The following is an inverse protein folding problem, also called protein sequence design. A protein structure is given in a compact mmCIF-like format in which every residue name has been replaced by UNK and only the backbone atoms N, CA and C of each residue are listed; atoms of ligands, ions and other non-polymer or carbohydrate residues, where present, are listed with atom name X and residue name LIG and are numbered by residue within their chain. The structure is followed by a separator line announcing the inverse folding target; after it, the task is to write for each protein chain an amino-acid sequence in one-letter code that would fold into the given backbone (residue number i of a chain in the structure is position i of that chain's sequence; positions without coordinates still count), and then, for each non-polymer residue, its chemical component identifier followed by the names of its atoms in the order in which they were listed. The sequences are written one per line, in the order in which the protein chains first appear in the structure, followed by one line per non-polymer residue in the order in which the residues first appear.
data_IF_916291153292
#
_entry.id   IF_916291153292
#
_cell.length_a   1.000
_cell.length_b   1.000
_cell.length_c   1.000
_cell.angle_alpha   90.00
_cell.angle_beta   90.00
_cell.angle_gamma   90.00
#
_symmetry.space_group_name_H-M   'P 1'
#
loop_
_entity.id
_entity.type
_entity.pdbx_description
1 polymer ?
#
# COMPACT_ATOMS: atom_id res chain seq x y z
N UNK A 1 -4.30 -1.66 -37.53
CA UNK A 1 -4.83 -0.43 -37.04
C UNK A 1 -5.17 -0.23 -35.28
N UNK A 2 -6.18 -1.07 -34.91
CA UNK A 2 -6.37 -1.09 -33.71
C UNK A 2 -5.51 -1.77 -32.37
N UNK A 3 -4.50 -2.46 -33.05
CA UNK A 3 -3.46 -3.43 -31.90
C UNK A 3 -2.70 -1.80 -32.27
N UNK A 4 -2.11 -1.40 -32.92
CA UNK A 4 -1.43 -0.15 -32.64
C UNK A 4 -1.64 1.12 -32.15
N UNK A 5 -2.74 1.27 -32.03
CA UNK A 5 -3.76 2.42 -30.67
C UNK A 5 -2.89 1.53 -29.79
N UNK A 6 -3.41 -0.20 -29.38
CA UNK A 6 -3.29 0.02 -28.32
C UNK A 6 -2.08 -0.29 -27.63
N UNK A 7 -1.39 -0.39 -28.27
CA UNK A 7 0.45 -0.52 -28.07
C UNK A 7 0.36 0.84 -27.41
N UNK A 8 0.14 2.17 -28.47
CA UNK A 8 0.61 3.72 -27.84
C UNK A 8 0.03 4.26 -26.60
N UNK A 9 -1.42 3.46 -26.08
CA UNK A 9 -1.84 4.03 -25.87
C UNK A 9 -1.47 3.32 -24.03
N UNK A 10 -0.75 1.90 -24.04
CA UNK A 10 -0.29 1.72 -23.06
C UNK A 10 1.12 2.15 -22.97
N UNK A 11 2.30 2.20 -23.92
CA UNK A 11 3.16 2.78 -23.43
C UNK A 11 2.76 4.49 -22.52
N UNK A 12 1.85 5.02 -22.98
CA UNK A 12 1.68 6.37 -22.82
C UNK A 12 1.08 6.56 -21.41
N UNK A 13 0.16 5.41 -20.99
CA UNK A 13 -0.21 5.51 -19.88
C UNK A 13 0.44 4.63 -18.35
N UNK A 14 1.25 3.82 -19.39
CA UNK A 14 2.52 3.05 -18.30
C UNK A 14 4.13 4.11 -17.95
N UNK A 15 4.41 5.05 -19.10
CA UNK A 15 5.26 6.01 -18.57
C UNK A 15 4.73 7.11 -18.05
N UNK A 16 3.46 7.61 -17.90
CA UNK A 16 2.60 8.65 -17.63
C UNK A 16 2.60 8.00 -15.95
N UNK A 17 2.19 6.75 -15.69
CA UNK A 17 2.66 6.04 -14.17
C UNK A 17 3.49 6.10 -13.59
N UNK A 18 4.88 5.79 -14.32
CA UNK A 18 5.65 5.72 -13.81
C UNK A 18 6.49 7.08 -13.20
N UNK A 19 6.32 8.55 -13.64
CA UNK A 19 6.67 9.46 -13.93
C UNK A 19 5.60 9.80 -12.25
N UNK A 20 4.02 9.61 -12.52
CA UNK A 20 3.43 10.14 -11.34
C UNK A 20 3.93 8.98 -10.09
N UNK A 21 4.45 7.91 -10.20
CA UNK A 21 4.98 7.15 -8.82
C UNK A 21 5.95 7.70 -8.14
N UNK A 22 7.22 8.21 -9.06
CA UNK A 22 8.52 8.55 -8.76
C UNK A 22 7.90 10.17 -8.41
N UNK A 23 6.96 11.04 -8.80
CA UNK A 23 6.33 12.30 -8.23
C UNK A 23 5.92 12.34 -6.51
N UNK A 24 4.99 11.01 -6.70
CA UNK A 24 4.44 10.60 -5.35
C UNK A 24 5.63 10.77 -4.07
N UNK A 25 6.58 10.03 -4.23
CA UNK A 25 7.97 10.08 -3.50
C UNK A 25 8.75 11.13 -3.24
N UNK A 26 8.74 12.37 -4.11
CA UNK A 26 9.71 13.02 -4.42
C UNK A 26 9.41 14.37 -3.74
N UNK A 27 7.93 14.36 -3.77
CA UNK A 27 7.22 15.75 -3.45
C UNK A 27 7.37 15.95 -1.95
N UNK A 28 7.68 17.30 -1.48
CA UNK A 28 8.04 17.42 -0.29
C UNK A 28 6.47 17.89 0.52
N UNK A 29 5.72 18.41 -0.58
CA UNK A 29 4.08 18.30 0.85
C UNK A 29 3.36 17.67 0.25
N UNK A 30 3.17 16.62 1.49
CA UNK A 30 2.48 15.15 1.90
C UNK A 30 1.27 15.85 0.83
N UNK A 31 0.12 16.63 0.47
CA UNK A 31 -1.23 17.00 -0.59
C UNK A 31 -0.69 16.65 -1.59
N UNK A 32 0.43 17.50 -2.33
CA UNK A 32 0.91 17.16 -3.66
C UNK A 32 1.15 15.43 -3.73
N UNK A 33 1.90 15.01 -3.05
CA UNK A 33 2.32 13.56 -3.06
C UNK A 33 1.31 12.49 -2.89
N UNK A 34 -0.21 13.11 -2.39
CA UNK A 34 -1.49 12.04 -2.51
C UNK A 34 -2.21 12.36 -3.49
N UNK A 35 -2.16 13.74 -4.58
CA UNK A 35 -2.46 13.62 -5.28
C UNK A 35 -1.87 13.14 -6.63
N UNK A 36 -1.00 13.07 -6.58
CA UNK A 36 0.02 12.07 -7.71
C UNK A 36 -0.24 10.65 -7.11
N UNK A 37 -0.83 9.87 -6.32
CA UNK A 37 -1.14 9.19 -5.77
C UNK A 37 -2.26 8.57 -6.47
N UNK A 38 -3.44 9.64 -6.02
CA UNK A 38 -4.62 9.21 -6.86
C UNK A 38 -4.72 9.17 -8.33
N UNK A 39 -3.30 10.05 -9.29
CA UNK A 39 -3.32 9.86 -10.42
C UNK A 39 -2.69 8.48 -10.83
N UNK A 40 -1.48 8.03 -10.13
CA UNK A 40 -1.25 6.78 -10.38
C UNK A 40 -2.24 5.52 -10.28
N UNK A 41 -3.47 5.46 -9.41
CA UNK A 41 -4.05 4.44 -9.28
C UNK A 41 -5.22 4.79 -10.76
N UNK A 42 -5.79 5.77 -11.10
CA UNK A 42 -6.02 6.24 -12.08
C UNK A 42 -5.54 5.86 -13.24
N UNK A 43 -4.23 5.93 -13.77
CA UNK A 43 -3.28 4.99 -14.44
C UNK A 43 -3.13 3.72 -14.65
N UNK A 44 -3.32 3.28 -13.27
CA UNK A 44 -3.13 1.29 -13.21
C UNK A 44 -4.78 1.11 -13.76
N UNK A 45 -5.39 1.73 -13.35
CA UNK A 45 -7.25 1.31 -13.81
C UNK A 45 -7.20 1.32 -15.21
N UNK A 46 -6.56 2.51 -16.23
CA UNK A 46 -6.64 2.66 -17.28
C UNK A 46 -5.58 1.55 -17.77
N UNK A 47 -4.83 1.00 -17.71
CA UNK A 47 -3.42 0.12 -18.02
C UNK A 47 -4.63 -1.27 -17.60
N UNK A 48 -4.80 -1.62 -17.11
CA UNK A 48 -5.80 -3.09 -15.98
C UNK A 48 -6.78 -3.09 -17.51
N UNK A 49 -7.73 -1.60 -17.69
CA UNK A 49 -8.63 -1.83 -18.76
C UNK A 49 -8.53 -2.41 -19.86
N UNK A 50 -7.09 -1.98 -20.76
CA UNK A 50 -6.46 -2.23 -21.89
C UNK A 50 -6.33 -3.60 -22.03
N UNK A 51 -5.57 -4.34 -20.98
CA UNK A 51 -5.48 -6.07 -20.47
C UNK A 51 -7.03 -6.67 -20.39
N UNK A 52 -8.06 -6.54 -20.69
CA UNK A 52 -9.64 -6.48 -20.81
C UNK A 52 -9.67 -7.50 -19.78
N UNK A 53 -9.38 -7.09 -18.30
CA UNK A 53 -9.70 -7.37 -17.11
C UNK A 53 -11.02 -6.79 -16.83
N UNK A 54 -11.88 -7.30 -16.62
CA UNK A 54 -13.50 -6.59 -16.58
C UNK A 54 -13.67 -5.97 -15.35
N UNK A 55 -13.36 -6.56 -14.41
CA UNK A 55 -13.51 -6.31 -12.91
C UNK A 55 -12.82 -5.61 -12.50
N UNK A 56 -11.45 -6.26 -12.39
CA UNK A 56 -9.93 -5.31 -11.38
C UNK A 56 -10.30 -4.04 -11.85
N UNK A 57 -10.30 -2.92 -12.94
CA UNK A 57 -10.04 -1.98 -12.93
C UNK A 57 -11.24 -0.87 -11.99
N UNK A 58 -12.72 -1.51 -12.14
CA UNK A 58 -13.62 -1.33 -11.72
C UNK A 58 -13.75 -0.88 -10.22
N UNK A 59 -12.69 -1.85 -9.69
CA UNK A 59 -12.31 -2.30 -8.04
C UNK A 59 -10.90 -1.66 -7.64
N UNK A 60 -10.53 -0.95 -9.28
CA UNK A 60 -9.11 -0.14 -8.49
C UNK A 60 -9.75 1.48 -8.00
N UNK A 61 -10.92 1.83 -9.10
CA UNK A 61 -11.60 2.98 -8.75
C UNK A 61 -12.22 3.41 -8.10
N UNK A 62 -13.56 2.07 -7.34
CA UNK A 62 -14.20 2.59 -6.22
C UNK A 62 -13.09 2.44 -4.87
N UNK A 63 -12.11 1.13 -4.67
CA UNK A 63 -12.00 1.30 -3.44
C UNK A 63 -10.24 1.96 -3.52
N UNK A 64 -9.33 1.89 -4.23
CA UNK A 64 -7.93 2.70 -4.25
C UNK A 64 -8.34 4.25 -4.56
N UNK A 65 -9.06 4.60 -5.33
CA UNK A 65 -8.89 6.11 -5.75
C UNK A 65 -10.17 6.09 -5.03
N UNK A 66 -11.27 5.91 -5.03
CA UNK A 66 -12.48 6.08 -4.14
C UNK A 66 -12.42 6.09 -2.80
N UNK A 67 -12.15 5.40 -2.08
CA UNK A 67 -12.26 5.02 -0.99
C UNK A 67 -10.58 5.18 -0.24
N UNK A 68 -9.38 4.75 -0.28
CA UNK A 68 -8.62 4.43 0.56
C UNK A 68 -7.80 5.91 0.03
N UNK A 69 -7.50 6.40 -0.93
CA UNK A 69 -6.58 7.87 -1.44
C UNK A 69 -7.57 8.72 -1.15
N UNK A 70 -8.97 9.23 -0.92
CA UNK A 70 -9.50 10.22 -0.59
C UNK A 70 -9.38 10.67 0.65
N UNK A 71 -10.11 9.40 1.70
CA UNK A 71 -9.53 9.12 2.95
C UNK A 71 -7.89 9.97 3.37
N UNK A 72 -7.48 9.17 2.53
CA UNK A 72 -5.77 9.56 3.20
C UNK A 72 -5.63 11.47 2.60
N UNK A 73 -6.34 11.96 1.78
CA UNK A 73 -6.55 13.50 1.54
C UNK A 73 -6.83 14.23 2.85
N UNK A 74 -8.26 13.73 3.01
CA UNK A 74 -9.16 13.97 4.28
C UNK A 74 -7.96 14.32 5.82
N UNK A 75 -7.37 13.04 5.97
CA UNK A 75 -6.41 12.77 6.66
C UNK A 75 -5.10 13.79 6.99
N UNK A 76 -4.82 14.01 5.92
CA UNK A 76 -3.46 15.06 5.66
C UNK A 76 -3.58 16.39 5.28
N UNK A 77 -5.02 16.92 5.21
CA UNK A 77 -5.49 18.29 5.28
C UNK A 77 -5.68 18.30 6.72
N UNK A 78 -6.34 17.81 7.32
CA UNK A 78 -6.36 17.82 8.70
C UNK A 78 -5.52 18.40 9.66
N UNK A 79 -3.93 17.05 9.38
CA UNK A 79 -2.83 16.99 9.92
C UNK A 79 -1.62 18.40 9.22
N UNK A 80 -1.62 19.12 10.18
CA UNK A 80 -1.03 20.34 9.81
C UNK A 80 0.29 19.85 10.07
N UNK A 81 1.15 19.77 8.93
CA UNK A 81 2.77 18.49 9.74
C UNK A 81 3.31 19.85 9.02
N UNK A 82 4.48 20.63 10.03
CA UNK A 82 4.93 21.57 9.85
C UNK A 82 6.68 20.86 9.12
N UNK A 83 6.80 21.65 8.28
CA UNK A 83 7.56 20.93 7.43
C UNK A 83 9.08 21.60 7.57
N UNK A 84 9.86 22.14 8.78
CA UNK A 84 10.88 22.92 9.03
C UNK A 84 11.86 22.34 9.78
N UNK A 85 12.01 20.66 10.33
CA UNK A 85 12.71 20.33 11.09
C UNK A 85 13.01 18.74 10.50
N UNK A 86 12.76 18.66 9.54
CA UNK A 86 13.01 16.88 8.69
C UNK A 86 13.72 16.84 8.15
N UNK A 87 14.69 18.21 8.27
CA UNK A 87 15.55 18.38 6.81
C UNK A 87 17.04 17.48 7.64
N UNK A 88 17.50 17.01 8.98
CA UNK A 88 18.92 16.45 9.35
C UNK A 88 19.08 15.58 9.09
N UNK A 89 18.03 14.24 8.82
CA UNK A 89 18.63 13.63 8.75
C UNK A 89 18.21 12.67 7.31
N UNK A 90 16.98 13.12 6.37
CA UNK A 90 16.60 12.85 5.20
C UNK A 90 17.56 11.99 3.83
N UNK A 91 18.74 12.66 3.93
CA UNK A 91 19.94 12.39 2.45
C UNK A 91 20.49 11.15 3.14
N UNK A 92 20.83 10.65 4.35
CA UNK A 92 21.39 9.57 4.76
C UNK A 92 20.64 8.13 4.11
N UNK A 93 19.68 8.55 4.31
CA UNK A 93 18.06 7.17 3.82
C UNK A 93 18.04 7.39 2.52
N UNK A 94 18.32 8.43 1.65
CA UNK A 94 18.18 8.60 0.37
C UNK A 94 19.33 7.36 -0.31
N UNK A 95 20.23 7.31 -0.35
CA UNK A 95 21.26 6.37 -0.44
C UNK A 95 21.20 5.00 0.07
N UNK A 96 20.38 4.85 1.01
CA UNK A 96 19.83 3.27 1.34
C UNK A 96 19.26 2.60 0.52
N UNK A 97 18.04 3.87 0.62
CA UNK A 97 16.84 3.15 -0.54
C UNK A 97 17.47 2.96 -1.94
N UNK A 98 18.39 3.54 -2.42
CA UNK A 98 18.63 3.65 -3.69
C UNK A 98 19.51 2.76 -3.96
N UNK A 99 20.34 2.21 -3.23
CA UNK A 99 21.28 0.66 -3.17
C UNK A 99 20.19 -0.79 -2.94
N UNK A 100 19.27 -0.45 -2.42
CA UNK A 100 18.18 -1.80 -2.37
C UNK A 100 17.09 -1.39 -3.53
N UNK A 101 16.76 -0.59 -4.14
CA UNK A 101 16.36 -0.14 -5.12
C UNK A 101 17.00 -0.62 -6.43
N UNK A 102 18.26 -0.75 -6.33
CA UNK A 102 18.98 -0.85 -7.47
C UNK A 102 19.39 -2.97 -7.33
N UNK A 103 19.47 -3.02 -6.31
CA UNK A 103 19.44 -4.61 -6.35
C UNK A 103 18.02 -5.16 -6.06
N UNK A 104 17.16 -4.53 -6.39
CA UNK A 104 15.56 -4.83 -7.01
C UNK A 104 15.61 -4.76 -8.21
N UNK A 105 15.88 -4.02 -8.66
CA UNK A 105 15.72 -3.83 -10.16
C UNK A 105 16.54 -4.67 -11.16
N UNK A 106 17.87 -5.09 -10.33
CA UNK A 106 19.24 -6.23 -11.22
C UNK A 106 18.46 -7.43 -10.89
N UNK A 107 17.66 -7.71 -9.45
CA UNK A 107 17.07 -9.23 -9.57
C UNK A 107 15.87 -9.51 -10.35
N UNK A 108 15.15 -8.21 -10.56
CA UNK A 108 13.75 -8.71 -11.72
C UNK A 108 14.62 -8.45 -13.09
N UNK A 109 15.11 -7.73 -13.67
CA UNK A 109 15.79 -7.98 -15.03
C UNK A 109 16.65 -9.23 -14.92
N UNK A 110 17.61 -9.72 -13.80
CA UNK A 110 17.86 -11.19 -14.18
C UNK A 110 16.01 -12.46 -14.32
N UNK A 111 15.51 -12.41 -13.42
CA UNK A 111 14.03 -12.59 -13.44
C UNK A 111 13.29 -12.92 -14.85
N UNK A 112 13.23 -11.93 -15.24
CA UNK A 112 12.69 -11.63 -16.77
C UNK A 112 13.30 -12.28 -18.04
N UNK A 113 14.58 -12.56 -17.60
CA UNK A 113 15.35 -13.23 -18.71
C UNK A 113 15.51 -12.56 -20.16
N UNK A 114 16.25 -10.96 -20.03
CA UNK A 114 16.55 -9.98 -21.38
C UNK A 114 17.84 -10.78 -21.36
N UNK A 115 18.29 -11.32 -22.66
CA UNK A 115 19.73 -12.01 -22.70
C UNK A 115 20.68 -10.82 -22.43
N UNK A 116 21.04 -10.62 -21.14
CA UNK A 116 22.12 -10.05 -20.81
C UNK A 116 23.34 -10.09 -21.35
N UNK A 117 23.46 -10.43 -22.53
CA UNK A 117 24.64 -10.78 -23.05
C UNK A 117 26.52 -10.18 -22.37
N UNK A 118 26.19 -8.59 -22.10
CA UNK A 118 26.83 -8.10 -21.51
C UNK A 118 27.36 -8.50 -19.87
N UNK A 119 26.31 -9.33 -19.34
CA UNK A 119 26.73 -9.53 -18.14
C UNK A 119 27.71 -10.57 -17.64
N UNK A 120 27.86 -11.19 -18.88
CA UNK A 120 28.83 -12.57 -19.17
C UNK A 120 30.15 -12.08 -18.96
N UNK A 121 30.40 -10.40 -19.07
CA UNK A 121 31.51 -10.29 -19.46
C UNK A 121 32.27 -9.97 -17.95
N UNK A 122 31.52 -9.91 -16.30
CA UNK A 122 31.60 -9.90 -15.35
C UNK A 122 31.79 -11.39 -14.57
N UNK A 123 31.96 -12.74 -15.72
CA UNK A 123 32.37 -14.00 -14.92
C UNK A 123 31.31 -14.43 -14.80
N UNK A 124 30.01 -13.87 -13.86
CA UNK A 124 29.69 -14.19 -13.31
C UNK A 124 28.77 -15.46 -13.93
N UNK A 125 28.42 -17.26 -13.28
CA UNK A 125 28.01 -18.34 -14.04
C UNK A 125 26.57 -18.73 -13.43
N UNK A 126 25.93 -17.62 -14.29
CA UNK A 126 24.08 -17.49 -13.73
C UNK A 126 23.71 -18.54 -14.57
N UNK A 127 23.71 -19.23 -15.32
CA UNK A 127 23.00 -20.24 -16.30
C UNK A 127 22.30 -21.24 -15.48
N UNK A 128 23.00 -21.30 -14.47
CA UNK A 128 22.83 -22.70 -13.29
C UNK A 128 22.28 -22.02 -12.01
N UNK A 129 22.16 -21.28 -11.65
CA UNK A 129 20.93 -20.68 -10.35
C UNK A 129 19.79 -20.31 -10.64
N UNK A 130 19.29 -20.52 -12.03
CA UNK A 130 18.07 -19.82 -12.66
C UNK A 130 17.17 -21.30 -12.52
N UNK A 131 17.62 -22.35 -12.58
CA UNK A 131 16.93 -23.55 -12.56
C UNK A 131 16.32 -23.74 -11.45
N UNK A 132 16.89 -23.81 -10.28
CA UNK A 132 16.94 -23.87 -8.34
C UNK A 132 15.88 -22.21 -7.70
N UNK A 133 16.17 -21.23 -8.30
CA UNK A 133 15.07 -19.88 -8.02
C UNK A 133 13.72 -20.16 -8.42
N UNK A 134 13.83 -20.37 -9.71
CA UNK A 134 12.31 -21.09 -10.56
C UNK A 134 11.83 -22.01 -10.09
N UNK A 135 12.03 -23.00 -8.99
CA UNK A 135 11.18 -23.55 -8.32
C UNK A 135 10.47 -23.37 -7.12
N UNK A 136 11.31 -22.24 -6.86
CA UNK A 136 10.48 -21.12 -5.52
C UNK A 136 9.38 -20.26 -6.45
N UNK A 137 8.58 -20.82 -7.37
CA UNK A 137 7.65 -20.16 -8.25
C UNK A 137 6.54 -20.76 -7.71
N UNK A 138 5.43 -20.02 -7.50
CA UNK A 138 4.31 -20.53 -7.23
C UNK A 138 3.93 -20.24 -9.00
N UNK A 139 3.45 -21.89 -8.96
CA UNK A 139 3.11 -21.75 -10.26
C UNK A 139 1.29 -21.05 -10.76
N UNK A 140 1.56 -19.79 -10.88
CA UNK A 140 0.14 -18.73 -10.58
C UNK A 140 0.78 -19.16 -12.61
N UNK A 141 0.76 -20.18 -13.31
CA UNK A 141 0.29 -19.53 -14.86
C UNK A 141 -0.87 -18.94 -15.15
N UNK A 142 -0.77 -17.46 -15.65
CA UNK A 142 -1.53 -16.97 -15.80
C UNK A 142 -2.31 -16.97 -17.44
N UNK A 143 -1.58 -18.03 -18.40
CA UNK A 143 -2.33 -18.30 -19.56
C UNK A 143 -3.44 -19.64 -19.02
N UNK A 144 -3.92 -19.85 -17.92
CA UNK A 144 -4.87 -20.92 -17.75
C UNK A 144 -6.18 -19.89 -17.51
N UNK A 145 -6.03 -18.25 -17.35
CA UNK A 145 -7.27 -18.22 -17.15
C UNK A 145 -7.75 -17.43 -18.68
N UNK A 146 -7.79 -18.52 -19.59
CA UNK A 146 -8.21 -17.92 -21.19
C UNK A 146 -9.79 -18.43 -20.84
N UNK A 147 -10.56 -17.36 -20.94
CA UNK A 147 -11.90 -17.16 -21.37
C UNK A 147 -12.87 -18.51 -21.95
N UNK A 148 -13.63 -18.92 -21.05
CA UNK A 148 -15.03 -19.73 -21.81
C UNK A 148 -16.56 -18.28 -21.13
N UNK A 149 -15.75 -18.15 -19.76
CA UNK A 149 -16.82 -17.47 -19.32
C UNK A 149 -16.76 -15.59 -18.94
N UNK A 150 -17.94 -14.79 -18.66
CA UNK A 150 -17.15 -13.01 -17.92
C UNK A 150 -15.96 -14.12 -16.85
N UNK A 151 -15.27 -12.73 -16.49
CA UNK A 151 -14.45 -12.94 -15.66
C UNK A 151 -15.09 -12.45 -13.97
N UNK A 152 -16.49 -11.77 -14.21
CA UNK A 152 -16.96 -11.82 -12.79
C UNK A 152 -17.57 -12.97 -12.51
N UNK A 153 -17.87 -14.16 -13.10
CA UNK A 153 -18.54 -15.21 -13.10
C UNK A 153 -17.69 -16.14 -12.63
N UNK A 154 -16.53 -16.71 -13.07
CA UNK A 154 -15.21 -17.31 -12.99
C UNK A 154 -14.34 -16.80 -11.59
N UNK A 155 -14.17 -15.73 -11.28
CA UNK A 155 -13.98 -14.70 -9.74
C UNK A 155 -14.81 -15.37 -8.78
N UNK A 156 -16.23 -15.15 -9.32
CA UNK A 156 -17.51 -15.74 -8.14
C UNK A 156 -17.56 -16.95 -7.88
N UNK A 157 -17.00 -18.00 -9.07
CA UNK A 157 -17.17 -19.09 -8.95
C UNK A 157 -15.47 -19.80 -7.91
N UNK A 158 -14.73 -19.06 -8.28
CA UNK A 158 -13.52 -19.03 -7.51
C UNK A 158 -13.73 -18.88 -5.65
N UNK A 159 -14.36 -17.65 -5.83
CA UNK A 159 -14.36 -17.38 -3.87
C UNK A 159 -15.39 -18.05 -3.42
N UNK A 160 -16.19 -19.05 -4.17
CA UNK A 160 -17.41 -19.31 -3.55
C UNK A 160 -16.95 -21.18 -3.42
N UNK A 161 -16.41 -21.37 -3.70
CA UNK A 161 -15.78 -22.67 -4.14
C UNK A 161 -14.57 -22.89 -3.63
N UNK A 162 -13.49 -22.89 -4.22
CA UNK A 162 -12.15 -23.26 -3.45
C UNK A 162 -11.62 -21.88 -2.51
N UNK A 163 -11.95 -20.72 -2.43
CA UNK A 163 -11.77 -19.93 -1.83
C UNK A 163 -11.85 -19.50 -0.55
N UNK A 164 -13.17 -20.40 -0.41
CA UNK A 164 -14.46 -20.35 0.51
C UNK A 164 -13.54 -19.55 1.73
N UNK A 165 -12.60 -20.41 2.38
CA UNK A 165 -12.39 -20.35 3.26
C UNK A 165 -11.49 -18.60 3.66
N UNK A 166 -10.55 -18.31 2.89
CA UNK A 166 -10.21 -17.32 2.44
C UNK A 166 -10.58 -15.64 2.25
N UNK A 167 -11.63 -16.36 1.57
CA UNK A 167 -13.19 -14.91 2.01
C UNK A 167 -14.00 -14.79 3.31
N UNK A 168 -13.94 -16.13 4.16
CA UNK A 168 -14.22 -15.74 5.29
C UNK A 168 -13.38 -15.41 6.61
N UNK A 169 -12.01 -15.74 5.94
CA UNK A 169 -10.98 -15.19 6.96
C UNK A 169 -11.20 -13.09 6.64
N UNK A 170 -11.33 -13.19 4.92
CA UNK A 170 -10.93 -11.52 4.67
C UNK A 170 -12.13 -11.02 5.19
N UNK A 171 -13.31 -11.33 5.76
CA UNK A 171 -14.63 -11.00 6.48
C UNK A 171 -13.86 -10.70 8.14
N UNK A 172 -13.21 -11.68 8.66
CA UNK A 172 -12.62 -11.27 9.77
C UNK A 172 -12.24 -10.13 10.29
N UNK A 173 -10.77 -10.20 8.99
CA UNK A 173 -10.27 -8.70 8.62
C UNK A 173 -10.22 -7.74 8.95
N UNK A 174 -11.85 -7.69 8.10
CA UNK A 174 -12.73 -6.45 7.70
C UNK A 174 -13.03 -5.77 9.11
N UNK A 175 -13.60 -6.84 9.67
CA UNK A 175 -14.44 -6.73 11.29
C UNK A 175 -13.56 -6.50 12.31
N UNK A 176 -12.32 -6.76 11.84
CA UNK A 176 -11.29 -6.01 12.75
C UNK A 176 -10.54 -4.86 12.89
N UNK A 177 -10.45 -5.01 11.52
CA UNK A 177 -10.06 -3.61 10.86
C UNK A 177 -11.12 -2.02 11.64
N UNK A 178 -12.32 -2.68 11.44
CA UNK A 178 -13.46 -1.79 11.87
C UNK A 178 -13.47 -1.89 13.35
N UNK A 179 -13.38 -2.53 14.11
CA UNK A 179 -13.02 -2.90 15.59
C UNK A 179 -11.75 -1.64 16.09
N UNK A 180 -10.76 -1.92 15.34
CA UNK A 180 -9.44 -1.41 15.40
C UNK A 180 -9.54 0.14 15.39
N UNK A 181 -10.13 0.63 14.35
CA UNK A 181 -10.20 2.02 14.02
C UNK A 181 -11.29 2.46 15.36
N UNK A 182 -12.32 2.05 15.49
CA UNK A 182 -13.59 2.89 16.60
C UNK A 182 -12.73 2.82 17.56
N UNK A 183 -12.36 1.63 18.33
CA UNK A 183 -11.80 1.75 19.84
C UNK A 183 -10.12 2.52 19.86
N UNK A 184 -9.22 3.38 18.79
CA UNK A 184 -8.58 4.08 18.56
C UNK A 184 -9.26 5.84 18.51
N UNK A 185 -10.20 5.59 17.82
CA UNK A 185 -10.81 6.87 17.88
C UNK A 185 -11.52 7.54 18.52
N UNK A 186 -12.73 6.73 19.66
CA UNK A 186 -13.02 6.88 20.73
C UNK A 186 -12.68 7.52 21.79
N UNK A 187 -12.50 9.13 21.69
CA UNK A 187 -12.51 9.98 22.69
C UNK A 187 -13.48 9.94 23.85
N UNK A 188 -12.99 9.30 24.47
CA UNK A 188 -13.59 9.10 26.31
C UNK A 188 -13.59 10.75 26.67
N UNK A 189 -14.60 11.33 26.71
CA UNK A 189 -14.93 12.92 27.32
C UNK A 189 -15.89 12.56 28.31
N UNK A 190 -14.50 12.45 29.26
CA UNK A 190 -14.82 12.73 30.90
C UNK A 190 -15.58 13.83 31.04
N UNK A 191 -16.90 14.41 31.07
CA UNK A 191 -17.67 15.63 30.95
C UNK A 191 -17.39 15.74 32.96
N UNK A 192 -17.58 15.07 33.71
CA UNK A 192 -17.62 14.20 34.86
C UNK A 192 -16.30 13.61 35.63
N UNK A 193 -15.76 14.19 36.60
CA UNK A 193 -14.41 13.34 37.32
C UNK A 193 -15.45 11.78 37.36
N UNK A 194 -14.92 10.73 36.85
CA UNK A 194 -15.01 9.60 37.03
C UNK A 194 -14.38 9.19 38.41
N UNK A 195 -14.93 8.28 39.49
CA UNK A 195 -15.02 8.18 40.75
C UNK A 195 -14.30 6.47 40.33
N UNK A 196 -12.73 6.62 41.09
CA UNK A 196 -12.42 5.55 40.88
C UNK A 196 -12.51 5.06 42.93
N UNK A 197 -13.21 4.00 42.61
CA UNK A 197 -13.45 3.30 43.94
C UNK A 197 -12.38 2.76 44.53
N UNK A 198 -11.95 2.31 43.87
CA UNK A 198 -10.76 1.31 44.98
C UNK A 198 -9.30 2.70 45.28
N UNK A 199 -9.61 3.53 44.84
CA UNK A 199 -8.23 4.79 45.22
C UNK A 199 -9.64 5.80 46.44
N UNK A 200 -10.62 5.13 46.50
CA UNK A 200 -11.36 6.01 47.44
C UNK A 200 -11.51 5.55 48.57
N UNK A 201 -11.60 4.36 48.82
CA UNK A 201 -11.94 3.47 49.78
C UNK A 201 -10.28 3.12 50.69
N UNK A 202 -9.39 3.07 49.82
CA UNK A 202 -8.17 2.79 50.15
C UNK A 202 -7.48 4.16 51.09
N UNK A 203 -8.36 5.32 50.95
CA UNK A 203 -7.85 6.95 51.52
C UNK A 203 -7.48 6.84 53.11
N UNK A 204 -6.29 6.49 53.46
CA UNK A 204 -5.79 6.65 54.87
C UNK A 204 -6.54 8.39 55.34
N UNK A 205 -6.12 8.60 56.17
CA UNK A 205 -5.92 9.71 56.94
C UNK A 205 -5.04 11.13 56.58
N UNK A 206 -3.79 10.51 56.54
CA UNK A 206 -2.81 11.00 56.50
C UNK A 206 -2.30 11.86 55.18
N UNK A 207 -3.53 11.08 54.04
CA UNK A 207 -3.70 11.58 52.77
C UNK A 207 -4.85 12.13 51.82
N UNK A 208 -5.50 12.33 53.11
CA UNK A 208 -6.90 13.32 52.97
C UNK A 208 -6.78 14.63 52.51
N UNK A 209 -5.65 15.54 53.33
CA UNK A 209 -4.99 16.75 52.71
C UNK A 209 -3.96 16.71 52.49
N UNK A 210 -3.50 17.40 50.71
CA UNK A 210 -2.66 17.62 50.44
C UNK A 210 -2.16 19.20 50.48
N UNK A 211 -1.21 19.79 50.75
CA UNK A 211 -0.79 21.10 51.55
C UNK A 211 0.28 21.60 50.11
N UNK A 212 -0.29 22.30 48.98
CA UNK A 212 0.89 22.83 48.18
C UNK A 212 0.86 24.20 48.75
N UNK A 213 2.57 24.24 48.87
CA UNK A 213 3.36 25.23 49.38
C UNK A 213 3.47 26.16 47.85
N UNK A 214 3.01 27.78 47.80
CA UNK A 214 2.82 28.37 46.55
C UNK A 214 4.27 28.82 46.64
N UNK A 215 5.69 28.26 45.81
CA UNK A 215 6.46 29.06 45.59
C UNK A 215 6.53 30.34 45.30
N UNK A 216 6.57 31.39 46.24
CA UNK A 216 6.95 32.89 45.96
C UNK A 216 7.80 33.30 44.42
#
# INVERSE_FOLDING_TARGET
MFLTASYFIFHFFSGFSVICSLMVVSAKNPIHSVLFLILTFFNLSCLLFILNVEFLPILFLIVYVGAIAVLFLFVLIMLNIKLSELKEGSKQYFFIALIFGIIFLVETLLVFNINFSALNLLGFPLNKAQDSLLSFGFCFDFSIWCFKHSNILYLGELFFTSFAYLFVTLGFVLLLAMMGTITLTLKKNFITKSQDVYNQILRDSNHAIIKYSKEI
#
